data_IF_698730623297
#
_entry.id   IF_698730623297
#
_cell.length_a   1.000
_cell.length_b   1.000
_cell.length_c   1.000
_cell.angle_alpha   90.00
_cell.angle_beta   90.00
_cell.angle_gamma   90.00
#
_symmetry.space_group_name_H-M   'P 1'
#
loop_
_entity.id
_entity.type
_entity.pdbx_description
1 polymer ?
#
# COMPACT_ATOMS: atom_id res chain seq x y z
N UNK A 1 25.39 -11.32 -1.04
CA UNK A 1 24.11 -11.38 -0.99
C UNK A 1 23.84 -11.58 0.70
N UNK A 2 23.34 -11.07 2.09
CA UNK A 2 22.92 -11.17 2.87
C UNK A 2 21.99 -11.93 2.99
N UNK A 3 20.99 -12.30 2.38
CA UNK A 3 19.57 -13.05 3.12
C UNK A 3 20.81 -14.31 2.90
N UNK A 4 20.19 -14.72 4.01
CA UNK A 4 20.76 -16.31 4.15
C UNK A 4 19.49 -17.69 3.82
N UNK A 5 18.45 -16.91 3.41
CA UNK A 5 17.43 -18.01 2.46
C UNK A 5 16.90 -18.76 3.81
N UNK A 6 16.31 -18.16 5.16
CA UNK A 6 16.69 -19.41 6.43
C UNK A 6 15.41 -19.79 6.25
N UNK A 7 15.23 -21.23 6.55
CA UNK A 7 14.24 -22.57 6.52
C UNK A 7 13.13 -21.51 7.25
N UNK A 8 13.33 -20.99 8.54
CA UNK A 8 12.31 -20.16 8.78
C UNK A 8 12.37 -18.80 9.17
N UNK A 9 11.91 -18.35 8.22
CA UNK A 9 11.62 -16.60 7.74
C UNK A 9 11.21 -15.83 8.95
N UNK A 10 11.93 -15.66 10.07
CA UNK A 10 11.15 -14.31 10.74
C UNK A 10 10.64 -13.24 10.06
N UNK A 11 11.33 -12.72 9.02
CA UNK A 11 10.81 -11.55 8.17
C UNK A 11 9.34 -11.38 7.58
N UNK A 12 9.24 -12.67 7.65
CA UNK A 12 7.59 -13.10 6.88
C UNK A 12 6.75 -12.96 8.16
N UNK A 13 6.91 -13.25 9.69
CA UNK A 13 6.14 -13.52 10.47
C UNK A 13 5.18 -13.18 10.67
N UNK A 14 5.02 -11.48 10.33
CA UNK A 14 3.93 -10.66 11.33
C UNK A 14 3.36 -10.99 12.22
N UNK A 15 4.03 -11.25 13.69
CA UNK A 15 3.82 -11.68 14.91
C UNK A 15 3.52 -10.55 15.83
N UNK A 16 2.31 -10.34 17.03
CA UNK A 16 2.92 -9.36 17.98
C UNK A 16 3.52 -10.05 19.07
N UNK A 17 4.58 -9.18 19.28
CA UNK A 17 5.41 -9.93 20.75
C UNK A 17 5.83 -8.15 21.68
N UNK A 18 5.62 -8.72 22.64
CA UNK A 18 5.27 -7.71 23.66
C UNK A 18 4.75 -6.50 23.31
N UNK A 19 3.86 -6.47 22.54
CA UNK A 19 2.72 -5.23 21.88
C UNK A 19 3.54 -4.22 20.43
N UNK A 20 4.69 -4.84 20.19
CA UNK A 20 5.24 -4.77 18.89
C UNK A 20 5.32 -5.72 17.79
N UNK A 21 5.04 -5.10 16.84
CA UNK A 21 5.00 -5.83 15.14
C UNK A 21 6.78 -6.88 14.88
N UNK A 22 6.51 -7.41 14.73
CA UNK A 22 7.97 -8.42 14.59
C UNK A 22 7.35 -9.16 13.26
N UNK A 23 8.47 -8.93 12.24
CA UNK A 23 8.13 -9.38 10.87
C UNK A 23 7.20 -8.17 9.92
N UNK A 24 6.70 -9.10 8.90
CA UNK A 24 5.88 -8.39 7.85
C UNK A 24 4.36 -8.80 8.08
N UNK A 25 3.10 -7.66 8.23
CA UNK A 25 2.05 -7.85 8.59
C UNK A 25 1.50 -8.77 7.22
N UNK A 26 2.23 -8.71 6.05
CA UNK A 26 1.53 -8.93 5.02
C UNK A 26 2.38 -10.10 4.13
N UNK A 27 3.02 -10.91 4.85
CA UNK A 27 3.86 -11.70 4.90
C UNK A 27 4.49 -11.82 3.51
N UNK A 28 5.11 -10.77 3.61
CA UNK A 28 6.15 -10.74 1.67
C UNK A 28 7.23 -11.66 1.69
N UNK A 29 7.77 -12.18 0.65
CA UNK A 29 8.27 -13.39 0.30
C UNK A 29 9.65 -13.17 0.12
N UNK A 30 10.43 -12.07 1.13
CA UNK A 30 11.79 -11.37 1.13
C UNK A 30 12.84 -12.45 0.77
N UNK A 31 13.03 -13.63 1.26
CA UNK A 31 14.12 -14.54 0.80
C UNK A 31 14.28 -14.76 -0.97
N UNK A 32 13.06 -15.13 -1.12
CA UNK A 32 11.89 -15.43 -2.55
C UNK A 32 12.87 -14.25 -3.55
N UNK A 33 12.41 -13.08 -3.16
CA UNK A 33 12.71 -11.75 -4.25
C UNK A 33 14.09 -11.46 -3.92
N UNK A 34 14.99 -11.62 -2.73
CA UNK A 34 16.28 -11.06 -2.65
C UNK A 34 17.18 -12.07 -3.70
N UNK A 35 16.66 -13.14 -2.97
CA UNK A 35 17.74 -14.39 -4.53
C UNK A 35 17.19 -14.07 -5.71
N UNK A 36 16.42 -13.75 -6.39
CA UNK A 36 15.65 -13.26 -7.41
C UNK A 36 16.87 -12.10 -7.95
N UNK A 37 17.12 -10.94 -7.26
CA UNK A 37 17.78 -9.84 -7.54
C UNK A 37 19.28 -10.20 -7.10
N UNK A 38 19.95 -11.26 -6.57
CA UNK A 38 21.19 -11.72 -6.20
C UNK A 38 21.47 -12.34 -7.83
N UNK A 39 20.69 -12.88 -7.99
CA UNK A 39 20.91 -13.91 -9.58
C UNK A 39 20.37 -12.72 -10.56
N UNK A 40 20.40 -11.69 -9.98
CA UNK A 40 20.04 -10.39 -11.24
C UNK A 40 18.68 -11.23 -12.60
N UNK A 41 17.88 -11.18 -11.50
CA UNK A 41 16.49 -12.05 -12.56
C UNK A 41 15.33 -10.92 -12.12
N UNK A 42 15.43 -9.82 -12.08
CA UNK A 42 14.98 -7.87 -11.83
C UNK A 42 12.75 -8.48 -12.25
N UNK A 43 13.07 -9.31 -13.02
CA UNK A 43 11.49 -9.42 -13.50
C UNK A 43 10.60 -10.76 -12.43
N UNK A 44 11.50 -11.75 -12.16
CA UNK A 44 10.82 -12.59 -11.10
C UNK A 44 10.99 -11.74 -9.46
N UNK A 45 11.53 -10.91 -9.44
CA UNK A 45 12.01 -10.34 -8.45
C UNK A 45 10.65 -9.38 -8.04
N UNK A 46 10.50 -8.49 -9.16
CA UNK A 46 9.36 -7.83 -9.21
C UNK A 46 7.65 -8.36 -8.89
N UNK A 47 7.37 -9.84 -9.84
CA UNK A 47 6.42 -10.68 -9.90
C UNK A 47 6.47 -10.71 -8.34
N UNK A 48 7.27 -11.60 -7.93
CA UNK A 48 7.25 -11.76 -6.64
C UNK A 48 6.90 -11.51 -5.21
N UNK A 49 7.41 -9.86 -4.95
CA UNK A 49 7.20 -8.91 -4.65
C UNK A 49 5.64 -8.47 -4.61
N UNK A 50 5.54 -8.05 -5.94
CA UNK A 50 4.42 -7.70 -6.07
C UNK A 50 2.70 -8.87 -6.02
N UNK A 51 3.34 -10.03 -5.50
CA UNK A 51 2.16 -10.68 -4.99
C UNK A 51 1.88 -10.94 -3.74
N UNK A 52 2.21 -10.26 -3.02
CA UNK A 52 1.85 -9.62 -1.44
C UNK A 52 1.54 -8.19 -1.41
N UNK A 53 2.48 -7.50 -1.88
CA UNK A 53 2.61 -5.92 -2.16
C UNK A 53 2.18 -5.50 -3.06
N UNK A 54 1.07 -4.66 -3.18
CA UNK A 54 0.10 -4.01 -4.58
C UNK A 54 0.87 -3.13 -4.66
N UNK A 55 1.47 -2.24 -3.68
CA UNK A 55 2.14 -0.77 -4.17
C UNK A 55 3.65 -0.51 -3.06
N UNK A 56 4.61 -1.53 -3.82
CA UNK A 56 6.28 -1.65 -3.42
C UNK A 56 7.05 0.05 -2.97
N UNK A 57 6.62 0.69 -3.80
CA UNK A 57 6.93 2.60 -4.51
C UNK A 57 6.22 3.03 -3.03
N UNK A 58 5.29 2.84 -2.08
CA UNK A 58 4.90 3.27 -1.22
C UNK A 58 5.41 2.94 -0.04
N UNK A 59 5.26 1.50 0.17
CA UNK A 59 5.93 0.85 1.10
C UNK A 59 7.28 0.97 1.58
N UNK A 60 8.42 0.88 0.50
CA UNK A 60 9.43 1.38 0.36
C UNK A 60 9.84 2.42 0.73
N UNK A 61 9.17 3.11 0.83
CA UNK A 61 9.49 4.73 1.22
C UNK A 61 8.56 4.85 2.62
N UNK A 62 7.46 4.59 3.31
CA UNK A 62 7.28 4.68 4.32
C UNK A 62 6.90 3.65 5.58
N UNK A 63 7.20 2.18 5.23
CA UNK A 63 7.00 1.34 6.11
C UNK A 63 8.10 1.67 7.20
N UNK A 64 7.90 1.24 8.23
CA UNK A 64 8.79 0.93 9.71
C UNK A 64 9.81 -0.55 9.57
N UNK A 65 9.50 -1.25 8.29
CA UNK A 65 10.26 -2.21 8.43
C UNK A 65 10.29 -3.25 9.28
N UNK A 66 9.32 -3.92 10.07
CA UNK A 66 9.62 -4.57 11.10
C UNK A 66 10.48 -6.01 10.50
N UNK A 67 10.18 -6.35 9.53
CA UNK A 67 10.95 -7.21 8.65
C UNK A 67 12.41 -7.37 8.92
N UNK A 68 12.97 -6.15 8.83
CA UNK A 68 14.28 -6.11 9.20
C UNK A 68 14.84 -6.09 10.81
N UNK A 69 13.47 -5.50 11.53
CA UNK A 69 14.00 -6.08 12.71
C UNK A 69 14.12 -7.30 13.24
N UNK A 70 13.56 -8.28 12.49
CA UNK A 70 13.10 -9.72 12.77
C UNK A 70 14.29 -10.34 11.82
N UNK A 71 14.97 -9.51 11.19
CA UNK A 71 15.99 -10.52 10.07
C UNK A 71 16.95 -11.25 11.37
N UNK A 72 17.30 -12.48 10.83
CA UNK A 72 18.00 -13.28 11.96
C UNK A 72 19.46 -12.75 11.58
N UNK A 73 19.88 -12.43 10.34
CA UNK A 73 21.21 -11.69 9.87
C UNK A 73 21.69 -10.52 11.32
N UNK A 74 20.43 -9.87 11.87
CA UNK A 74 20.92 -8.93 12.96
C UNK A 74 21.40 -9.41 13.94
N UNK A 75 21.33 -10.78 14.10
CA UNK A 75 21.85 -11.49 15.33
C UNK A 75 23.39 -11.90 15.33
N UNK A 76 24.07 -11.85 14.10
CA UNK A 76 25.37 -12.13 13.79
C UNK A 76 26.04 -10.87 13.39
N UNK A 77 25.64 -9.66 12.54
CA UNK A 77 25.80 -8.73 11.59
C UNK A 77 24.13 -7.06 11.42
N UNK A 78 24.31 -6.43 10.88
CA UNK A 78 23.33 -5.78 10.33
C UNK A 78 22.36 -6.82 9.53
N UNK A 79 21.15 -6.36 10.03
CA UNK A 79 19.98 -7.18 9.17
C UNK A 79 20.17 -7.03 7.74
N UNK A 80 19.56 -7.39 6.82
CA UNK A 80 19.10 -7.31 5.14
C UNK A 80 18.38 -5.85 5.04
N UNK A 81 18.60 -4.91 4.38
CA UNK A 81 18.23 -3.96 4.21
C UNK A 81 16.95 -4.19 3.20
N UNK A 82 15.65 -4.82 3.72
CA UNK A 82 14.71 -5.40 2.72
C UNK A 82 13.76 -4.48 2.58
N UNK A 83 13.45 -3.30 3.16
CA UNK A 83 13.03 -2.21 2.19
C UNK A 83 13.59 -1.22 1.46
N UNK A 84 14.89 -1.08 1.14
CA UNK A 84 15.99 -0.78 0.04
C UNK A 84 15.66 -1.68 -0.92
N UNK A 85 15.45 -3.09 -0.78
CA UNK A 85 15.79 -4.04 -1.97
C UNK A 85 14.34 -3.69 -2.51
N UNK A 86 13.21 -3.64 -1.73
CA UNK A 86 12.03 -3.58 -2.31
C UNK A 86 11.80 -2.29 -3.04
N UNK A 87 12.63 -1.32 -2.62
CA UNK A 87 12.76 0.00 -3.45
C UNK A 87 13.13 -0.22 -4.71
N UNK A 88 14.46 -0.63 -4.68
CA UNK A 88 15.40 -1.35 -6.23
C UNK A 88 14.57 -2.21 -6.78
N UNK A 89 14.00 -2.90 -6.77
CA UNK A 89 12.86 -4.01 -7.40
C UNK A 89 11.66 -3.23 -8.02
N UNK A 90 11.25 -2.34 -7.58
CA UNK A 90 9.70 -2.09 -7.69
C UNK A 90 10.34 -0.41 -8.76
N UNK A 91 11.79 0.37 -8.57
CA UNK A 91 12.00 1.31 -9.19
C UNK A 91 13.02 0.41 -10.95
N UNK A 92 13.40 -0.64 -10.42
CA UNK A 92 13.57 -0.92 -11.62
C UNK A 92 12.54 -1.64 -12.44
N UNK A 93 11.66 -1.85 -12.29
CA UNK A 93 10.43 -2.47 -12.38
C UNK A 93 9.60 -1.57 -13.30
N UNK A 94 9.57 -0.49 -13.02
CA UNK A 94 9.02 1.02 -13.75
C UNK A 94 9.90 1.27 -14.72
N UNK A 95 11.04 1.30 -14.45
CA UNK A 95 12.13 2.43 -15.51
C UNK A 95 12.22 0.92 -16.65
N UNK A 96 12.18 -0.49 -16.49
CA UNK A 96 11.98 -1.38 -17.67
C UNK A 96 10.41 -1.63 -18.10
N UNK A 97 9.63 -0.84 -17.57
CA UNK A 97 8.60 -0.32 -17.96
C UNK A 97 7.83 -2.17 -17.49
N UNK A 98 7.97 -3.02 -16.67
CA UNK A 98 7.02 -4.20 -16.15
C UNK A 98 5.78 -3.56 -15.53
N UNK A 99 5.83 -2.83 -15.16
CA UNK A 99 4.67 -2.37 -14.40
C UNK A 99 3.92 -1.86 -15.68
N UNK A 100 2.51 -2.70 -15.63
CA UNK A 100 1.32 -2.00 -16.68
C UNK A 100 0.32 -1.78 -15.91
N UNK A 101 -0.80 -1.26 -16.50
CA UNK A 101 -2.08 -1.25 -16.01
C UNK A 101 -3.08 -2.39 -15.75
N UNK A 102 -3.81 -3.10 -14.98
CA UNK A 102 -4.12 -4.30 -14.66
C UNK A 102 -5.39 -3.98 -15.47
N UNK A 103 -5.44 -4.62 -16.90
CA UNK A 103 -7.00 -4.85 -17.80
C UNK A 103 -7.12 -6.49 -17.13
N UNK A 104 -7.49 -6.95 -16.54
CA UNK A 104 -8.61 -8.05 -16.58
C UNK A 104 -8.96 -8.38 -18.10
N UNK A 105 -9.04 -10.40 -18.14
CA UNK A 105 -9.17 -10.29 -18.97
C UNK A 105 -10.80 -10.59 -19.42
N UNK A 106 -11.56 -10.54 -18.11
CA UNK A 106 -13.31 -10.55 -18.25
C UNK A 106 -13.32 -9.89 -17.55
N UNK A 107 -14.38 -9.21 -17.50
CA UNK A 107 -15.49 -8.80 -16.52
C UNK A 107 -16.86 -9.44 -15.91
N UNK A 108 -16.71 -9.59 -14.42
CA UNK A 108 -17.97 -10.36 -13.99
C UNK A 108 -18.91 -9.75 -14.05
N UNK A 109 -19.37 -8.82 -14.59
CA UNK A 109 -20.60 -7.79 -14.21
C UNK A 109 -20.88 -6.86 -13.17
N UNK A 110 -20.17 -7.71 -12.18
CA UNK A 110 -20.17 -6.48 -10.69
C UNK A 110 -20.09 -5.59 -10.73
N UNK A 111 -20.56 -4.13 -9.86
CA UNK A 111 -20.29 -2.97 -9.27
C UNK A 111 -19.81 -3.13 -8.20
N UNK A 112 -18.77 -2.27 -7.77
CA UNK A 112 -18.34 -2.17 -6.38
C UNK A 112 -17.58 -0.95 -6.35
N UNK A 113 -18.66 -0.04 -4.80
CA UNK A 113 -17.96 0.86 -4.94
C UNK A 113 -16.86 0.92 -3.14
N UNK A 114 -16.10 1.76 -3.70
CA UNK A 114 -14.93 1.69 -2.21
C UNK A 114 -14.74 3.03 -1.93
N UNK A 115 -14.97 3.08 -0.73
CA UNK A 115 -15.25 4.56 0.10
C UNK A 115 -13.77 4.91 1.01
N UNK A 116 -13.46 6.02 0.06
CA UNK A 116 -11.89 6.22 0.68
C UNK A 116 -10.70 5.66 -0.42
N UNK A 117 -9.62 6.78 -0.80
CA UNK A 117 -8.82 6.41 -1.64
C UNK A 117 -7.06 6.54 -0.56
N UNK A 118 -7.26 5.95 0.57
CA UNK A 118 -6.37 6.10 1.27
C UNK A 118 -5.50 4.77 0.50
N UNK A 119 -3.91 4.06 1.27
CA UNK A 119 -3.87 3.19 0.99
C UNK A 119 -4.97 1.57 0.82
N UNK A 120 -5.54 1.50 2.37
CA UNK A 120 -6.33 0.38 1.82
C UNK A 120 -7.86 0.56 0.76
N UNK A 121 -7.91 1.67 0.38
CA UNK A 121 -9.14 1.63 -0.72
C UNK A 121 -8.30 1.69 -1.76
N UNK A 122 -7.38 2.23 -1.73
CA UNK A 122 -6.65 2.18 -3.01
C UNK A 122 -6.28 0.80 -3.85
N UNK A 123 -5.53 -0.40 -2.25
CA UNK A 123 -5.14 -1.93 -2.65
C UNK A 123 -6.69 -2.83 -3.36
N UNK A 124 -7.45 -2.43 -2.33
CA UNK A 124 -9.02 -2.94 -2.26
C UNK A 124 -9.28 -2.65 -3.69
N UNK A 125 -9.02 -1.89 -4.55
CA UNK A 125 -9.69 -1.35 -5.57
C UNK A 125 -8.87 -2.07 -6.84
N UNK A 126 -7.65 -2.03 -6.52
CA UNK A 126 -6.62 -3.00 -7.65
C UNK A 126 -6.61 -4.14 -7.39
N UNK A 127 -6.87 -4.99 -6.12
CA UNK A 127 -7.24 -6.61 -6.39
C UNK A 127 -9.05 -6.74 -6.69
N UNK A 128 -10.12 -5.74 -6.38
CA UNK A 128 -11.52 -5.93 -7.14
C UNK A 128 -11.12 -5.77 -9.03
N UNK A 129 -10.45 -4.52 -9.16
CA UNK A 129 -10.02 -4.66 -10.36
C UNK A 129 -9.32 -6.15 -11.32
N UNK A 130 -8.39 -6.67 -10.70
CA UNK A 130 -7.68 -7.90 -10.96
C UNK A 130 -8.83 -8.42 -11.22
N UNK A 131 -9.46 -8.54 -10.06
CA UNK A 131 -10.41 -10.08 -10.21
C UNK A 131 -11.71 -9.87 -11.05
N UNK A 132 -11.79 -8.78 -12.02
CA UNK A 132 -12.60 -8.29 -12.85
C UNK A 132 -13.96 -7.63 -12.57
N UNK A 133 -14.15 -7.62 -11.68
CA UNK A 133 -15.08 -6.10 -11.24
C UNK A 133 -15.09 -5.16 -11.58
N UNK A 134 -15.85 -4.00 -11.63
CA UNK A 134 -16.08 -2.28 -12.11
C UNK A 134 -16.14 -2.11 -10.74
N UNK A 135 -14.73 -1.59 -11.09
CA UNK A 135 -14.68 -0.50 -9.36
C UNK A 135 -15.01 0.78 -9.74
N UNK A 136 -15.44 1.23 -8.31
CA UNK A 136 -16.30 3.02 -8.78
C UNK A 136 -15.07 3.35 -6.99
N UNK A 137 -14.51 4.39 -6.75
CA UNK A 137 -13.67 4.68 -5.67
C UNK A 137 -14.19 5.86 -5.56
N UNK A 138 -14.45 6.49 -3.86
CA UNK A 138 -15.26 7.50 -4.09
C UNK A 138 -13.96 8.14 -3.40
N UNK A 139 -14.11 9.44 -3.12
CA UNK A 139 -12.75 10.30 -2.19
C UNK A 139 -13.59 11.59 -2.31
N UNK A 140 -13.74 11.89 -0.71
CA UNK A 140 -13.92 12.94 -0.57
C UNK A 140 -13.06 14.91 -0.77
N UNK A 141 -11.62 14.17 -1.21
CA UNK A 141 -10.85 15.31 -1.12
C UNK A 141 -11.00 15.29 -2.96
N UNK A 142 -10.27 16.42 -3.47
CA UNK A 142 -9.82 16.73 -4.80
C UNK A 142 -8.71 15.81 -5.42
N UNK A 143 -7.55 14.86 -4.11
CA UNK A 143 -6.97 14.05 -5.04
C UNK A 143 -7.11 12.93 -4.62
N UNK A 144 -6.70 11.85 -4.79
CA UNK A 144 -6.58 10.31 -4.50
C UNK A 144 -5.71 10.10 -3.42
N UNK A 145 -5.41 9.48 -2.41
CA UNK A 145 -4.19 8.65 -1.68
C UNK A 145 -4.15 8.69 -0.14
N UNK A 146 -5.07 9.57 -0.03
CA UNK A 146 -5.60 9.80 2.03
C UNK A 146 -4.54 10.60 2.10
N UNK A 147 -3.78 9.67 3.26
CA UNK A 147 -2.54 9.98 4.10
C UNK A 147 -1.24 9.98 3.38
N UNK A 148 -1.45 9.23 2.37
CA UNK A 148 -0.05 9.37 1.40
C UNK A 148 -0.10 10.62 0.60
N UNK A 149 -1.37 11.26 0.58
CA UNK A 149 -1.35 12.40 -0.46
C UNK A 149 -1.30 13.60 0.66
N UNK A 150 -2.12 13.68 1.92
CA UNK A 150 -2.35 14.82 2.58
C UNK A 150 -1.67 14.62 4.04
N UNK A 151 -1.00 13.65 4.46
CA UNK A 151 -0.59 13.29 5.73
C UNK A 151 0.87 13.22 5.71
N UNK A 152 1.83 12.79 4.73
CA UNK A 152 2.92 12.49 4.54
C UNK A 152 3.71 13.56 3.78
N UNK A 153 4.96 14.07 4.31
CA UNK A 153 5.63 15.21 3.79
C UNK A 153 6.54 14.81 2.58
N UNK A 154 6.55 15.80 1.40
CA UNK A 154 7.06 15.46 0.17
C UNK A 154 8.68 14.68 0.38
N UNK A 155 9.61 15.38 1.50
CA UNK A 155 10.62 14.75 1.43
C UNK A 155 10.30 12.89 1.78
N UNK A 156 9.54 12.43 2.34
CA UNK A 156 9.66 11.10 2.36
C UNK A 156 8.76 10.27 1.19
N UNK A 157 7.58 11.15 0.76
CA UNK A 157 7.28 10.66 0.03
C UNK A 157 6.72 11.62 -1.18
N UNK A 158 7.37 11.37 -2.83
CA UNK A 158 7.05 12.44 -3.53
C UNK A 158 5.93 12.25 -4.03
N UNK A 159 4.98 13.03 -3.81
CA UNK A 159 3.03 13.02 -4.48
C UNK A 159 3.67 12.65 -6.04
N UNK A 160 4.51 12.47 -6.75
CA UNK A 160 4.72 11.96 -8.22
C UNK A 160 4.37 10.62 -8.28
N UNK A 161 4.75 10.00 -7.05
CA UNK A 161 4.92 8.53 -7.15
C UNK A 161 3.17 8.03 -6.88
N UNK A 162 2.56 8.62 -6.41
CA UNK A 162 1.29 8.42 -6.23
C UNK A 162 0.60 8.88 -7.03
N UNK A 163 1.17 9.84 -8.03
CA UNK A 163 -0.32 10.50 -9.20
C UNK A 163 0.23 8.91 -10.35
N UNK A 164 1.64 8.66 -10.33
CA UNK A 164 2.28 7.43 -11.21
C UNK A 164 1.13 6.20 -11.23
N UNK A 165 1.11 5.65 -9.60
CA UNK A 165 0.56 4.81 -9.18
C UNK A 165 -1.43 4.66 -9.55
N UNK A 166 -2.16 5.73 -9.29
CA UNK A 166 -3.58 6.68 -9.49
C UNK A 166 -3.73 6.67 -10.79
N UNK A 167 -2.87 7.07 -11.66
CA UNK A 167 -2.80 6.48 -13.60
C UNK A 167 -2.79 5.25 -13.85
N UNK A 168 -2.35 4.44 -13.23
CA UNK A 168 -2.03 3.34 -13.40
C UNK A 168 -3.38 2.43 -12.97
N UNK A 169 -4.34 2.62 -12.00
CA UNK A 169 -5.46 2.05 -11.45
C UNK A 169 -6.46 2.72 -12.56
N UNK A 170 -6.17 4.33 -12.83
CA UNK A 170 -7.10 4.39 -13.94
C UNK A 170 -7.23 3.73 -15.47
N UNK A 171 -5.63 3.78 -15.72
CA UNK A 171 -5.74 3.20 -17.19
C UNK A 171 -6.25 1.73 -16.75
N UNK A 172 -5.91 0.88 -16.13
CA UNK A 172 -6.43 -0.25 -15.46
C UNK A 172 -8.31 -0.23 -15.59
N UNK A 173 -9.07 0.81 -15.66
CA UNK A 173 -10.37 0.82 -15.72
C UNK A 173 -10.93 0.64 -14.06
N UNK A 174 -9.99 1.06 -12.61
CA UNK A 174 -10.31 2.06 -12.13
C UNK A 174 -11.24 3.43 -12.10
N UNK A 175 -12.38 3.66 -11.46
CA UNK A 175 -12.96 4.80 -11.55
C UNK A 175 -12.77 5.60 -10.68
N UNK A 176 -12.54 7.01 -10.48
CA UNK A 176 -12.23 7.74 -9.27
C UNK A 176 -13.18 8.60 -9.41
N UNK A 177 -14.28 9.02 -8.09
CA UNK A 177 -15.40 10.05 -7.91
C UNK A 177 -14.58 11.05 -6.77
N UNK A 178 -13.68 11.69 -7.20
CA UNK A 178 -13.29 12.67 -6.15
C UNK A 178 -14.29 14.43 -5.82
N UNK A 179 -13.81 14.64 -4.47
CA UNK A 179 -14.94 15.50 -4.24
C UNK A 179 -16.36 14.86 -3.82
N UNK A 180 -16.67 13.81 -3.26
CA UNK A 180 -17.64 13.10 -3.55
C UNK A 180 -17.23 12.51 -1.50
N UNK A 181 -17.75 13.18 -1.20
CA UNK A 181 -18.13 12.27 0.76
C UNK A 181 -19.41 11.88 0.64
N UNK A 182 -19.55 10.45 1.41
CA UNK A 182 -20.47 9.66 1.65
C UNK A 182 -21.02 9.41 2.62
N UNK A 183 -22.33 9.78 2.82
CA UNK A 183 -23.02 10.57 4.03
C UNK A 183 -23.53 11.90 3.95
N UNK A 184 -22.70 12.80 2.65
CA UNK A 184 -23.39 13.96 2.57
C UNK A 184 -23.58 14.85 1.39
N UNK A 185 -22.42 14.27 0.08
CA UNK A 185 -22.78 14.60 -1.10
C UNK A 185 -23.35 13.31 -1.65
N UNK A 186 -23.12 12.11 -1.25
CA UNK A 186 -24.03 10.99 -1.94
C UNK A 186 -23.96 10.27 -0.75
N UNK A 187 -25.54 9.90 -0.69
CA UNK A 187 -26.66 9.38 0.39
C UNK A 187 -25.68 7.50 -0.02
N UNK A 188 -25.94 6.89 1.53
CA UNK A 188 -25.59 5.10 1.19
C UNK A 188 -26.61 4.51 0.68
N UNK A 189 -27.84 4.77 0.33
CA UNK A 189 -29.17 4.12 -0.76
C UNK A 189 -28.68 4.94 -1.96
N UNK A 190 -28.08 5.65 -1.93
CA UNK A 190 -27.77 5.32 -3.64
C UNK A 190 -26.44 4.47 -4.30
N UNK A 191 -25.81 4.29 -3.02
CA UNK A 191 -24.69 3.53 -3.29
C UNK A 191 -24.57 2.09 -3.14
N UNK A 192 -26.01 1.87 -2.35
CA UNK A 192 -26.45 0.31 -1.93
C UNK A 192 -27.60 0.17 -3.38
N UNK A 193 -28.26 0.90 -4.00
CA UNK A 193 -28.95 0.44 -5.02
C UNK A 193 -28.18 0.61 -6.58
N UNK A 194 -26.95 1.55 -6.66
CA UNK A 194 -26.04 1.43 -7.54
C UNK A 194 -25.17 0.51 -8.13
N UNK A 195 -24.56 -0.33 -6.63
CA UNK A 195 -23.20 -1.29 -6.73
C UNK A 195 -23.90 -2.56 -5.92
N UNK A 196 -23.48 -3.44 -6.50
CA UNK A 196 -23.47 -4.87 -6.02
C UNK A 196 -22.88 -5.38 -4.39
N UNK A 197 -21.82 -4.44 -4.40
CA UNK A 197 -21.01 -4.33 -3.05
C UNK A 197 -20.08 -2.96 -2.93
N UNK A 198 -20.38 -2.49 -1.05
CA UNK A 198 -19.70 -1.29 -1.01
C UNK A 198 -18.81 -1.49 0.43
N UNK A 199 -17.70 -1.25 -0.19
CA UNK A 199 -16.17 -1.20 0.95
C UNK A 199 -16.12 -0.13 1.42
N UNK A 200 -15.78 0.17 2.85
CA UNK A 200 -15.58 1.01 3.83
C UNK A 200 -13.91 0.88 3.91
N UNK A 201 -13.17 1.98 3.88
CA UNK A 201 -11.99 2.29 3.59
C UNK A 201 -11.51 3.83 4.15
N UNK A 202 -12.78 4.27 4.66
CA UNK A 202 -12.31 5.79 5.19
C UNK A 202 -11.03 5.67 6.02
N UNK A 203 -10.46 5.12 6.50
CA UNK A 203 -9.45 5.43 7.55
C UNK A 203 -9.81 6.03 8.78
N UNK A 204 -8.86 6.68 9.31
CA UNK A 204 -9.12 7.54 11.00
C UNK A 204 -8.99 8.96 10.67
N UNK A 205 -9.65 9.49 11.29
CA UNK A 205 -9.82 11.43 10.57
C UNK A 205 -9.82 12.25 12.27
N UNK A 206 -9.96 11.22 13.38
CA UNK A 206 -10.18 11.94 14.60
C UNK A 206 -8.39 11.48 14.94
N UNK A 207 -7.61 12.85 15.40
CA UNK A 207 -6.50 12.20 16.20
C UNK A 207 -6.47 12.12 17.21
N UNK A 208 -5.45 11.26 17.58
CA UNK A 208 -5.08 10.93 19.05
C UNK A 208 -4.36 12.17 19.98
N UNK A 209 -4.97 12.28 20.87
CA UNK A 209 -4.34 13.58 21.48
C UNK A 209 -3.35 13.37 22.53
N UNK A 210 -2.24 13.99 22.78
CA UNK A 210 -1.17 13.70 24.19
C UNK A 210 -1.74 14.51 25.45
N UNK A 211 -2.94 14.11 26.18
CA UNK A 211 -3.49 15.09 26.97
C UNK A 211 -1.95 15.07 28.10
N UNK A 212 -0.86 16.15 27.83
CA UNK A 212 0.13 16.47 28.73
C UNK A 212 -0.30 17.57 29.09
N UNK A 213 0.68 18.31 30.26
CA UNK A 213 0.92 19.83 30.40
C UNK A 213 0.99 20.60 29.75
N UNK A 214 0.71 21.87 29.24
CA UNK A 214 0.98 22.58 28.18
C UNK A 214 -0.03 22.27 26.42
N UNK A 215 -0.29 20.92 26.23
CA UNK A 215 -1.31 20.60 25.57
C UNK A 215 -2.05 21.66 24.48
N UNK A 216 -2.63 22.85 25.68
CA UNK A 216 -3.75 23.88 25.65
C UNK A 216 -2.77 25.29 24.96
N UNK A 217 -1.32 25.07 24.69
CA UNK A 217 -0.65 26.13 24.39
C UNK A 217 -0.42 26.79 22.65
N UNK A 218 -0.48 27.80 22.26
CA UNK A 218 -1.14 28.37 21.33
C UNK A 218 0.11 27.94 20.28
N UNK A 219 -0.06 27.36 19.60
CA UNK A 219 1.17 27.11 18.56
C UNK A 219 1.01 25.70 18.36
N UNK A 220 0.73 24.68 19.07
CA UNK A 220 0.33 23.20 19.36
C UNK A 220 -1.05 22.73 18.63
N UNK A 221 -0.45 21.69 17.48
CA UNK A 221 -1.68 21.55 16.42
C UNK A 221 -1.63 20.35 16.47
N UNK A 222 -2.92 19.13 15.86
CA UNK A 222 -2.74 18.06 14.90
C UNK A 222 -1.81 17.91 13.49
#
# INVERSE_FOLDING_TARGET
ARCMDCSIPFCHSGIMLNGALSGCPLHNLMPEFNDFVYQGLDHFAYVRLNKTNNFPEFTSHVCPAPCEGACSAGLVNDPVSIKNLEQYVIEQAFANKLVKPNKPAHRTGKKVAVIGSGPAGLACADELNKAGHSVTVFERADRPGGLLMYGIPNMKLDKKLIDRRVKLLKDGGVEFSLNSEVGHSISSETLTKQFDAVVLCTGSTIPRDLPVPGRDLKGIYF
#
